data_IF_294225074111
#
_entry.id   IF_294225074111
#
_cell.length_a   1.000
_cell.length_b   1.000
_cell.length_c   1.000
_cell.angle_alpha   90.00
_cell.angle_beta   90.00
_cell.angle_gamma   90.00
#
_symmetry.space_group_name_H-M   'P 1'
#
loop_
_entity.id
_entity.type
_entity.pdbx_description
1 polymer ?
#
# COMPACT_ATOMS: atom_id res chain seq x y z
N UNK A 1 -73.85 -38.74 11.99
CA UNK A 1 -73.29 -37.54 10.51
C UNK A 1 -73.21 -36.70 11.29
N UNK A 2 -71.47 -36.58 11.21
CA UNK A 2 -70.43 -35.84 10.72
C UNK A 2 -71.11 -34.42 10.13
N UNK A 3 -70.37 -33.00 10.69
CA UNK A 3 -69.35 -32.06 10.25
C UNK A 3 -69.61 -31.11 11.26
N UNK A 4 -68.15 -31.10 11.40
CA UNK A 4 -67.80 -30.14 12.22
C UNK A 4 -67.59 -29.19 11.17
N UNK A 5 -67.02 -28.21 11.16
CA UNK A 5 -66.40 -26.78 10.42
C UNK A 5 -65.70 -26.26 11.37
N UNK A 6 -64.48 -26.40 11.34
CA UNK A 6 -63.07 -25.80 11.75
C UNK A 6 -63.19 -24.58 10.76
N UNK A 7 -63.24 -23.48 11.59
CA UNK A 7 -62.61 -21.91 11.15
C UNK A 7 -61.30 -21.93 11.57
N UNK A 8 -60.26 -21.98 10.91
CA UNK A 8 -59.11 -21.79 11.13
C UNK A 8 -58.54 -19.88 10.71
N UNK A 9 -59.08 -19.13 11.50
CA UNK A 9 -58.35 -17.91 11.71
C UNK A 9 -57.16 -17.95 11.81
N UNK A 10 -56.34 -17.92 10.71
CA UNK A 10 -54.55 -17.90 10.61
C UNK A 10 -54.37 -16.41 10.47
N UNK A 11 -53.82 -16.26 12.25
CA UNK A 11 -53.10 -14.97 12.63
C UNK A 11 -51.66 -14.65 11.18
N UNK A 12 -52.36 -13.54 10.25
CA UNK A 12 -51.42 -13.28 9.77
C UNK A 12 -50.40 -12.47 10.07
N UNK A 13 -48.91 -12.95 10.69
CA UNK A 13 -47.99 -12.33 11.25
C UNK A 13 -47.51 -11.20 10.28
N UNK A 14 -47.97 -10.04 10.44
CA UNK A 14 -46.95 -9.15 9.00
C UNK A 14 -45.87 -8.82 9.86
N UNK A 15 -44.95 -9.46 8.82
CA UNK A 15 -43.44 -9.45 9.19
C UNK A 15 -43.78 -7.60 8.45
N UNK A 16 -42.94 -6.49 9.29
CA UNK A 16 -42.56 -5.72 8.92
C UNK A 16 -41.30 -5.86 8.07
N UNK A 17 -41.17 -6.10 6.86
CA UNK A 17 -39.23 -5.82 6.38
C UNK A 17 -39.27 -4.46 6.80
N UNK A 18 -38.77 -4.30 7.25
CA UNK A 18 -37.95 -2.73 7.57
C UNK A 18 -37.25 -2.97 6.04
N UNK A 19 -37.03 -2.06 5.48
CA UNK A 19 -36.32 -2.05 3.91
C UNK A 19 -34.85 -1.80 4.92
N UNK A 20 -34.24 -2.22 4.76
CA UNK A 20 -32.36 -2.51 4.74
C UNK A 20 -32.20 -1.22 3.61
N UNK A 21 -32.17 -0.29 3.79
CA UNK A 21 -31.23 1.05 3.24
C UNK A 21 -30.14 0.03 3.10
N UNK A 22 -29.87 -0.55 1.85
CA UNK A 22 -28.56 -1.12 1.59
C UNK A 22 -28.13 0.52 1.14
N UNK A 23 -27.29 1.66 2.33
CA UNK A 23 -26.36 2.78 1.45
C UNK A 23 -25.77 1.86 0.46
N UNK A 24 -26.43 2.53 -0.49
CA UNK A 24 -24.40 2.43 -1.84
C UNK A 24 -23.72 3.06 -0.77
N UNK A 25 -22.41 1.82 -0.60
CA UNK A 25 -21.27 2.47 -0.26
C UNK A 25 -20.64 3.43 -1.36
N UNK A 26 -20.65 4.65 -0.64
CA UNK A 26 -19.99 5.39 -1.51
C UNK A 26 -18.37 4.69 -2.20
N UNK A 27 -17.67 4.07 -3.14
CA UNK A 27 -16.50 3.77 -3.11
C UNK A 27 -15.50 4.68 -2.93
N UNK A 28 -15.04 3.71 -1.32
CA UNK A 28 -13.78 4.84 -0.98
C UNK A 28 -12.56 4.33 -1.12
N UNK A 29 -11.68 5.16 -1.83
CA UNK A 29 -10.68 5.34 -2.42
C UNK A 29 -9.72 5.36 -1.17
N UNK A 30 -8.29 4.51 -0.81
CA UNK A 30 -7.22 4.67 -0.31
C UNK A 30 -6.03 5.03 -0.64
N UNK A 31 -4.98 5.69 -0.41
CA UNK A 31 -3.82 5.83 -0.61
C UNK A 31 -2.97 6.05 0.56
N UNK A 32 -1.88 4.97 1.04
CA UNK A 32 -1.08 4.96 1.89
C UNK A 32 0.12 5.50 1.49
N UNK A 33 1.12 5.77 2.43
CA UNK A 33 2.55 5.69 2.32
C UNK A 33 3.19 5.23 3.97
N UNK A 34 4.51 4.44 3.78
CA UNK A 34 5.08 3.97 5.29
C UNK A 34 6.02 3.61 4.89
N UNK A 35 7.21 3.75 5.93
CA UNK A 35 7.88 3.27 6.16
C UNK A 35 8.27 2.04 6.44
N UNK A 36 9.29 0.90 6.08
CA UNK A 36 9.44 -0.73 6.40
C UNK A 36 10.28 -0.09 7.44
N UNK A 37 10.66 -0.86 8.44
CA UNK A 37 11.28 -0.74 9.52
C UNK A 37 11.81 -2.55 10.42
N UNK A 38 10.93 -3.52 10.37
CA UNK A 38 10.98 -4.84 10.42
C UNK A 38 11.34 -5.62 9.14
N UNK A 39 11.70 -6.86 9.31
CA UNK A 39 11.58 -7.80 8.28
C UNK A 39 12.42 -8.97 9.25
N UNK A 40 11.28 -9.95 9.83
CA UNK A 40 11.09 -11.00 10.10
C UNK A 40 11.94 -11.06 11.65
N UNK A 41 11.04 -9.89 12.90
CA UNK A 41 10.92 -9.27 13.52
C UNK A 41 12.74 -9.01 14.19
N UNK A 42 13.28 -8.69 13.01
CA UNK A 42 14.34 -8.05 13.58
C UNK A 42 14.54 -6.54 12.44
N UNK A 43 14.75 -5.32 13.82
CA UNK A 43 14.53 -3.96 13.66
C UNK A 43 15.14 -3.41 13.21
N UNK A 44 15.96 -4.10 11.64
CA UNK A 44 16.86 -3.77 11.00
C UNK A 44 16.58 -3.56 9.29
N UNK A 45 15.37 -3.62 9.05
CA UNK A 45 14.89 -3.32 8.04
C UNK A 45 15.21 -1.74 7.75
N UNK A 46 15.45 -1.41 6.11
CA UNK A 46 14.67 0.31 5.90
C UNK A 46 14.41 0.02 4.92
N UNK A 47 12.88 0.42 4.77
CA UNK A 47 12.49 0.25 3.04
C UNK A 47 11.56 1.45 3.42
N UNK A 48 10.47 1.46 2.31
CA UNK A 48 9.01 1.92 1.88
C UNK A 48 7.95 1.30 1.14
N UNK A 49 6.89 1.08 1.75
CA UNK A 49 5.79 1.11 1.08
C UNK A 49 4.71 1.99 0.41
N UNK A 50 4.19 1.75 -1.01
CA UNK A 50 2.85 2.55 -0.93
C UNK A 50 1.69 1.60 -1.37
N UNK A 51 0.63 1.85 -1.01
CA UNK A 51 -0.70 1.24 -1.62
C UNK A 51 -1.70 2.39 -2.11
N UNK A 52 -2.35 1.83 -2.95
CA UNK A 52 -3.49 2.66 -3.77
C UNK A 52 -4.90 1.14 -4.25
N UNK A 53 -5.60 1.82 -3.31
CA UNK A 53 -7.34 0.86 -3.24
C UNK A 53 -8.33 1.76 -3.58
N UNK A 54 -9.08 1.05 -4.22
CA UNK A 54 -10.80 1.24 -4.21
C UNK A 54 -11.32 0.02 -3.38
N UNK A 55 -11.57 0.49 -2.30
CA UNK A 55 -12.22 -0.79 -1.22
C UNK A 55 -13.87 -1.46 -1.89
N UNK A 56 -13.42 -2.85 -2.04
CA UNK A 56 -14.72 -3.66 -2.63
C UNK A 56 -14.02 -4.44 -4.23
N UNK A 57 -13.27 -3.39 -4.80
CA UNK A 57 -12.74 -3.10 -6.12
C UNK A 57 -11.51 -3.72 -6.33
N UNK A 58 -10.36 -3.24 -6.34
CA UNK A 58 -9.01 -3.47 -6.24
C UNK A 58 -7.50 -2.82 -5.36
N UNK A 59 -6.80 -3.19 -5.24
CA UNK A 59 -5.44 -2.86 -4.35
C UNK A 59 -4.15 -3.49 -5.41
N UNK A 60 -3.30 -2.26 -5.36
CA UNK A 60 -2.05 -2.12 -5.85
C UNK A 60 -1.15 -1.65 -4.40
N UNK A 61 -0.32 -2.27 -4.58
CA UNK A 61 0.73 -2.66 -3.39
C UNK A 61 2.41 -2.04 -4.07
N UNK A 62 3.18 -1.46 -3.58
CA UNK A 62 4.41 -1.34 -4.22
C UNK A 62 5.30 -1.47 -2.48
N UNK A 63 6.37 -2.24 -2.61
CA UNK A 63 7.36 -1.65 -1.23
C UNK A 63 8.87 -2.35 -1.69
N UNK A 64 9.89 -1.45 -1.01
CA UNK A 64 11.37 -2.11 -1.48
C UNK A 64 11.82 -2.29 0.15
N UNK A 65 12.44 -3.14 0.49
CA UNK A 65 13.35 -2.88 1.47
C UNK A 65 14.36 -3.81 2.00
N UNK A 66 15.48 -3.32 2.84
CA UNK A 66 16.79 -3.84 2.52
C UNK A 66 16.90 -4.42 4.00
N UNK A 67 17.10 -5.79 4.20
CA UNK A 67 17.19 -6.28 5.88
C UNK A 67 18.14 -6.25 6.40
N UNK A 68 18.49 -5.06 6.18
CA UNK A 68 19.72 -4.37 6.95
C UNK A 68 20.59 -2.60 6.76
N UNK A 69 20.74 -2.36 8.03
CA UNK A 69 20.31 -1.10 8.28
C UNK A 69 21.70 -0.48 6.68
N UNK A 70 21.11 0.36 5.88
CA UNK A 70 21.76 0.73 4.71
C UNK A 70 23.65 1.29 5.66
N UNK A 71 24.52 0.89 4.83
CA UNK A 71 25.47 1.76 5.29
C UNK A 71 25.82 2.67 4.53
N UNK A 72 25.04 4.00 4.61
CA UNK A 72 25.17 5.30 3.93
C UNK A 72 26.57 5.43 3.68
N UNK A 73 26.81 6.01 2.66
CA UNK A 73 28.43 6.00 2.37
C UNK A 73 28.82 7.49 3.01
N UNK A 74 29.35 7.47 4.27
CA UNK A 74 29.44 9.09 4.88
C UNK A 74 30.73 9.54 3.58
N UNK A 75 30.77 10.08 2.75
CA UNK A 75 31.69 10.87 2.14
C UNK A 75 31.29 11.63 0.65
N UNK A 76 32.28 12.01 -0.07
CA UNK A 76 31.67 12.40 -1.56
C UNK A 76 31.80 11.21 -2.25
N UNK A 77 31.05 10.58 -3.58
CA UNK A 77 30.62 9.99 -4.25
C UNK A 77 32.32 8.84 -4.19
N UNK A 78 32.62 7.54 -4.05
CA UNK A 78 33.84 7.30 -4.00
C UNK A 78 33.54 6.79 -6.04
N UNK A 79 34.83 7.27 -6.33
CA UNK A 79 34.99 6.49 -7.69
C UNK A 79 35.07 4.78 -7.55
N UNK A 80 35.11 4.64 -6.26
CA UNK A 80 35.58 3.15 -6.11
C UNK A 80 34.12 2.43 -6.31
N UNK A 81 34.45 1.02 -7.05
CA UNK A 81 33.60 0.19 -7.53
C UNK A 81 32.37 -0.24 -5.97
N UNK A 82 31.29 0.04 -6.21
CA UNK A 82 30.91 -0.98 -5.28
C UNK A 82 29.07 -0.70 -5.99
N UNK A 83 27.89 -2.15 -5.18
CA UNK A 83 27.19 -2.74 -5.45
C UNK A 83 26.18 -2.21 -4.53
N UNK A 84 24.68 -2.25 -4.71
CA UNK A 84 23.94 -1.83 -3.90
C UNK A 84 22.73 -2.75 -4.39
N UNK A 85 22.58 -3.91 -3.36
CA UNK A 85 20.95 -4.43 -3.74
C UNK A 85 19.71 -4.50 -2.63
N UNK A 86 18.58 -4.15 -3.05
CA UNK A 86 17.45 -4.56 -2.48
C UNK A 86 16.27 -5.16 -2.72
N UNK A 87 15.43 -5.82 -2.07
CA UNK A 87 14.25 -6.38 -2.30
C UNK A 87 13.13 -5.19 -2.77
N UNK A 88 12.28 -5.60 -3.73
CA UNK A 88 11.25 -4.77 -4.27
C UNK A 88 10.36 -5.86 -4.19
N UNK A 89 8.72 -5.82 -4.09
CA UNK A 89 7.92 -6.44 -4.09
C UNK A 89 6.76 -5.82 -4.87
N UNK A 90 5.68 -5.88 -5.46
CA UNK A 90 4.60 -5.68 -6.07
C UNK A 90 3.10 -6.35 -5.85
N UNK A 91 2.12 -5.93 -6.05
CA UNK A 91 0.94 -6.56 -6.25
C UNK A 91 0.04 -5.24 -7.36
N UNK A 92 -0.16 -6.25 -8.27
CA UNK A 92 -0.75 -5.02 -9.34
C UNK A 92 -2.48 -5.23 -9.16
N UNK A 93 -3.18 -6.08 -8.50
CA UNK A 93 -4.07 -7.03 -8.94
C UNK A 93 -5.05 -7.52 -7.85
N UNK A 94 -4.62 -6.55 -6.82
CA UNK A 94 -5.23 -7.60 -5.65
C UNK A 94 -6.09 -6.93 -5.40
N UNK A 95 -7.06 -7.51 -4.00
CA UNK A 95 -8.42 -6.50 -3.38
C UNK A 95 -8.08 -6.16 -2.32
N UNK A 96 -9.34 -5.14 -2.00
CA UNK A 96 -9.19 -4.19 -0.81
C UNK A 96 -10.50 -4.22 -0.14
N UNK A 97 -10.44 -4.28 1.35
CA UNK A 97 -11.56 -3.93 2.28
C UNK A 97 -11.23 -3.59 3.81
N UNK A 98 -12.02 -3.30 4.24
CA UNK A 98 -11.91 -2.37 5.40
C UNK A 98 -12.77 -3.18 6.40
N UNK A 99 -12.31 -4.48 6.83
CA UNK A 99 -12.73 -5.23 8.20
C UNK A 99 -12.88 -5.09 9.32
N UNK A 100 -14.13 -5.21 10.40
CA UNK A 100 -14.50 -4.72 11.59
C UNK A 100 -12.91 -5.47 12.05
N UNK A 101 -12.25 -4.51 12.96
CA UNK A 101 -11.22 -4.16 13.97
C UNK A 101 -9.81 -4.56 13.07
N UNK A 102 -9.74 -4.21 11.85
CA UNK A 102 -8.33 -3.53 10.88
C UNK A 102 -9.22 -1.97 10.26
N UNK A 103 -7.95 -1.72 10.53
CA UNK A 103 -8.28 -0.10 9.27
C UNK A 103 -8.31 -0.22 7.85
N UNK A 104 -7.39 -1.40 7.34
CA UNK A 104 -7.45 -1.52 5.93
C UNK A 104 -6.58 -3.27 5.89
N UNK A 105 -7.28 -4.15 4.96
CA UNK A 105 -6.85 -5.03 4.72
C UNK A 105 -6.83 -4.99 3.18
N UNK A 106 -5.69 -5.44 2.28
CA UNK A 106 -5.50 -6.27 1.09
C UNK A 106 -4.86 -7.34 1.00
N UNK A 107 -5.45 -8.14 -0.88
CA UNK A 107 -4.35 -9.35 -0.64
C UNK A 107 -4.80 -9.25 -2.24
N UNK A 108 -3.72 -10.66 -2.65
CA UNK A 108 -4.03 -10.47 -4.15
C UNK A 108 -2.45 -11.57 -4.19
N UNK A 109 -1.80 -11.74 -5.36
CA UNK A 109 -1.15 -12.34 -5.99
C UNK A 109 0.47 -11.00 -5.65
N UNK A 110 1.37 -11.75 -5.18
CA UNK A 110 2.90 -10.45 -5.39
C UNK A 110 3.99 -10.98 -6.69
N UNK A 111 4.42 -10.22 -6.68
CA UNK A 111 5.91 -10.74 -7.46
C UNK A 111 7.15 -9.58 -6.44
N UNK A 112 7.87 -10.79 -6.33
CA UNK A 112 9.03 -10.26 -5.37
C UNK A 112 10.72 -10.56 -6.27
N UNK A 113 11.22 -9.61 -6.29
CA UNK A 113 12.19 -9.54 -6.88
C UNK A 113 13.71 -8.60 -6.02
N UNK A 114 14.80 -9.05 -6.37
CA UNK A 114 16.10 -8.79 -6.19
C UNK A 114 16.39 -7.76 -6.98
N UNK A 115 17.07 -6.67 -6.83
CA UNK A 115 17.24 -5.58 -7.37
C UNK A 115 18.62 -4.94 -7.15
N UNK A 116 19.56 -5.32 -7.62
CA UNK A 116 21.17 -4.57 -7.61
C UNK A 116 21.69 -4.07 -8.58
N UNK A 117 21.92 -2.92 -8.12
CA UNK A 117 22.52 -1.70 -9.09
C UNK A 117 24.46 -1.96 -8.36
N UNK A 118 25.09 -1.52 -9.70
CA UNK A 118 26.58 -2.10 -9.52
C UNK A 118 27.08 -0.44 -10.29
N UNK A 119 27.89 0.17 -9.65
CA UNK A 119 28.42 1.37 -9.74
C UNK A 119 30.03 1.24 -10.34
N UNK A 120 30.50 1.08 -11.54
CA UNK A 120 31.50 1.29 -11.59
C UNK A 120 32.09 2.61 -12.65
N UNK A 121 32.68 3.24 -11.94
CA UNK A 121 32.90 4.77 -12.04
C UNK A 121 31.83 5.14 -12.94
N UNK A 122 31.73 5.71 -14.17
CA UNK A 122 30.62 6.28 -14.80
C UNK A 122 29.38 5.36 -15.28
N UNK A 123 29.48 4.22 -15.07
CA UNK A 123 29.10 2.79 -15.73
C UNK A 123 28.11 2.41 -14.59
N UNK A 124 26.96 2.79 -14.73
CA UNK A 124 25.64 2.49 -14.16
C UNK A 124 24.85 0.70 -14.57
N UNK A 125 25.23 -0.16 -14.39
CA UNK A 125 24.41 -1.37 -14.24
C UNK A 125 23.12 -1.57 -13.43
N UNK A 126 22.41 -2.18 -13.83
CA UNK A 126 21.22 -2.53 -13.09
C UNK A 126 20.57 -3.96 -13.32
N UNK A 127 20.96 -5.00 -12.50
CA UNK A 127 19.81 -6.53 -12.84
C UNK A 127 18.87 -6.39 -11.59
N UNK A 128 17.70 -7.04 -12.18
CA UNK A 128 16.41 -7.43 -11.73
C UNK A 128 16.09 -8.85 -11.80
N UNK A 129 16.56 -9.68 -10.18
CA UNK A 129 16.46 -10.81 -10.53
C UNK A 129 15.30 -11.64 -9.75
N UNK A 130 13.74 -12.11 -10.57
CA UNK A 130 13.17 -12.71 -9.94
C UNK A 130 13.11 -13.47 -8.70
N UNK A 131 12.97 -13.44 -7.70
CA UNK A 131 12.95 -14.41 -6.46
C UNK A 131 11.71 -15.16 -5.92
N UNK A 132 10.38 -14.35 -6.17
CA UNK A 132 9.34 -15.58 -5.99
C UNK A 132 7.79 -14.54 -7.37
N UNK A 133 7.24 -14.99 -8.10
CA UNK A 133 6.37 -14.43 -9.16
C UNK A 133 4.98 -15.20 -8.56
N UNK A 134 3.81 -14.32 -8.03
CA UNK A 134 2.57 -14.49 -8.50
C UNK A 134 2.62 -15.47 -7.20
N UNK A 135 2.92 -14.93 -6.06
CA UNK A 135 2.53 -16.04 -4.63
C UNK A 135 2.15 -14.97 -4.20
N UNK A 136 0.94 -15.72 -3.13
CA UNK A 136 -0.11 -15.20 -2.70
C UNK A 136 0.64 -13.99 -1.56
N UNK A 137 -0.11 -13.02 -0.91
CA UNK A 137 0.39 -12.55 0.30
C UNK A 137 -0.69 -11.23 0.17
N UNK A 138 -0.79 -10.85 1.55
CA UNK A 138 -1.43 -9.67 2.24
C UNK A 138 -0.86 -8.42 2.74
N UNK A 139 -1.29 -7.60 2.88
CA UNK A 139 -0.90 -6.20 3.62
C UNK A 139 -2.20 -5.43 4.62
N UNK A 140 -1.79 -5.23 5.76
CA UNK A 140 -2.77 -5.20 7.00
C UNK A 140 -2.59 -3.93 7.27
N UNK A 141 -3.30 -3.07 7.27
CA UNK A 141 -3.13 -1.80 8.41
C UNK A 141 -3.97 -1.79 9.61
N UNK A 142 -3.22 -1.41 10.83
CA UNK A 142 -4.15 -1.51 11.72
C UNK A 142 -4.01 -0.32 12.95
N UNK A 143 -4.32 -0.47 14.22
CA UNK A 143 -3.81 0.51 15.53
C UNK A 143 -4.57 2.12 14.95
N UNK A 144 -5.23 2.23 14.31
CA UNK A 144 -6.08 3.73 13.68
C UNK A 144 -5.05 4.40 12.79
N UNK A 145 -4.64 3.67 11.67
CA UNK A 145 -3.86 3.57 10.28
C UNK A 145 -2.69 4.19 10.65
N UNK A 146 -1.66 3.51 12.00
CA UNK A 146 -0.46 4.36 12.35
C UNK A 146 0.84 2.90 11.88
N UNK A 147 0.21 1.59 11.92
CA UNK A 147 1.08 0.17 11.81
C UNK A 147 0.55 -0.56 10.39
N UNK A 148 1.44 -0.94 9.77
CA UNK A 148 1.55 -2.12 8.78
C UNK A 148 1.92 -3.38 8.99
N UNK A 149 1.43 -4.39 8.49
CA UNK A 149 2.04 -5.86 8.13
C UNK A 149 2.26 -6.16 6.85
N UNK A 150 2.88 -6.70 5.90
CA UNK A 150 3.09 -6.84 4.16
C UNK A 150 3.37 -8.30 4.67
N UNK A 151 2.94 -9.52 4.84
CA UNK A 151 2.92 -11.24 4.86
C UNK A 151 3.18 -11.42 3.35
N UNK A 152 4.58 -12.07 2.62
CA UNK A 152 4.00 -12.78 1.79
C UNK A 152 4.65 -13.95 1.46
N UNK A 153 4.23 -15.06 1.01
CA UNK A 153 4.77 -16.26 1.24
C UNK A 153 5.71 -16.56 0.40
N UNK A 154 6.73 -17.12 1.46
CA UNK A 154 8.33 -17.79 1.24
C UNK A 154 9.34 -16.62 1.79
N UNK A 155 8.55 -15.61 2.37
CA UNK A 155 8.99 -14.82 2.77
C UNK A 155 8.81 -14.29 4.66
N UNK A 156 9.67 -13.26 5.02
CA UNK A 156 9.42 -13.34 6.33
C UNK A 156 8.58 -11.87 6.75
N UNK A 157 7.80 -11.74 7.64
CA UNK A 157 6.88 -10.45 7.82
C UNK A 157 7.53 -9.42 7.48
N UNK A 158 7.30 -8.39 6.81
CA UNK A 158 7.55 -6.79 7.01
C UNK A 158 6.65 -6.06 7.60
N UNK A 159 6.83 -5.63 8.40
CA UNK A 159 6.16 -4.52 9.22
C UNK A 159 6.91 -3.40 9.28
N UNK A 160 6.03 -2.17 9.74
CA UNK A 160 6.03 -0.55 9.61
C UNK A 160 5.36 0.54 9.95
N UNK A 161 5.63 1.34 10.07
CA UNK A 161 4.45 2.53 10.26
C UNK A 161 3.62 3.41 9.27
N UNK A 162 3.01 3.51 9.04
CA UNK A 162 2.25 4.42 8.28
C UNK A 162 2.41 5.98 8.58
N UNK A 163 2.91 6.83 7.46
CA UNK A 163 3.55 8.12 7.45
C UNK A 163 2.58 9.00 6.94
N UNK A 164 1.69 8.22 5.73
CA UNK A 164 0.80 9.31 5.28
C UNK A 164 -0.56 8.48 4.56
N UNK A 165 -1.81 8.82 4.80
CA UNK A 165 -2.80 8.19 4.48
C UNK A 165 -3.54 9.17 3.71
N UNK A 166 -4.37 8.94 2.78
CA UNK A 166 -5.66 9.63 2.37
C UNK A 166 -6.72 8.90 2.00
N UNK A 167 -7.62 8.97 2.58
CA UNK A 167 -9.52 8.50 2.13
C UNK A 167 -10.61 9.40 1.87
N UNK A 168 -10.60 9.44 0.33
CA UNK A 168 -11.72 9.94 -0.01
C UNK A 168 -13.06 8.65 -0.84
N UNK A 169 -14.16 9.47 -0.93
CA UNK A 169 -15.04 8.98 -1.69
C UNK A 169 -15.03 9.11 -2.98
N UNK A 170 -13.97 9.80 -3.81
CA UNK A 170 -13.76 10.61 -4.88
C UNK A 170 -12.08 9.87 -5.18
N UNK A 171 -12.20 9.15 -6.51
CA UNK A 171 -10.98 9.00 -6.72
C UNK A 171 -9.42 9.60 -6.88
N UNK A 172 -8.56 8.81 -6.23
CA UNK A 172 -7.26 9.48 -5.62
C UNK A 172 -6.52 9.22 -6.89
N UNK A 173 -5.79 10.16 -8.12
CA UNK A 173 -5.02 10.11 -9.22
C UNK A 173 -4.00 9.16 -9.05
N UNK A 174 -3.70 8.33 -9.60
CA UNK A 174 -2.32 7.59 -9.53
C UNK A 174 -1.27 8.33 -10.03
N UNK A 175 -0.44 9.04 -9.15
CA UNK A 175 0.66 9.82 -9.55
C UNK A 175 0.74 11.65 -8.69
N UNK A 176 -0.74 11.61 -8.29
CA UNK A 176 -0.79 12.49 -6.89
C UNK A 176 0.49 12.15 -5.88
N UNK A 177 1.63 12.80 -5.75
CA UNK A 177 2.44 12.48 -4.81
C UNK A 177 3.11 13.80 -4.01
N UNK A 178 2.74 14.85 -4.85
CA UNK A 178 2.64 16.02 -3.95
C UNK A 178 1.82 17.17 -4.24
N UNK A 179 1.52 17.74 -3.69
CA UNK A 179 0.78 19.24 -3.34
C UNK A 179 0.66 20.49 -2.33
N UNK A 180 0.12 21.41 -2.31
CA UNK A 180 -0.38 22.04 -1.53
C UNK A 180 -1.84 21.86 -0.76
N UNK A 181 -2.26 20.77 0.07
CA UNK A 181 -4.05 20.92 0.18
C UNK A 181 -4.15 22.35 0.06
N UNK A 182 -5.42 22.42 -0.47
CA UNK A 182 -6.49 23.31 -1.09
C UNK A 182 -5.96 25.29 -0.33
N UNK A 183 -4.87 25.43 -0.48
CA UNK A 183 -4.53 27.02 -0.35
C UNK A 183 -3.56 27.19 1.04
N UNK A 184 -3.20 26.33 1.51
CA UNK A 184 -2.44 26.46 2.53
C UNK A 184 -0.66 25.67 1.85
N UNK A 185 0.18 26.53 1.79
CA UNK A 185 1.87 25.96 1.54
C UNK A 185 1.82 25.06 2.69
N UNK A 186 2.35 23.91 2.34
CA UNK A 186 2.53 23.11 3.38
C UNK A 186 4.18 23.16 3.79
N UNK A 187 4.67 23.08 5.15
CA UNK A 187 6.16 22.46 4.87
C UNK A 187 6.57 21.26 4.73
N UNK A 188 5.51 20.68 4.09
CA UNK A 188 5.79 19.25 3.86
C UNK A 188 4.61 18.99 2.58
N UNK A 189 5.35 18.78 1.14
CA UNK A 189 4.43 18.57 0.35
C UNK A 189 3.66 16.96 0.26
N UNK A 190 2.18 17.58 0.35
CA UNK A 190 1.86 15.93 0.78
C UNK A 190 0.44 15.92 -0.52
N UNK A 191 -0.41 14.66 -0.79
CA UNK A 191 -0.91 14.58 -2.04
C UNK A 191 -2.19 15.56 -2.03
N UNK A 192 -2.54 16.21 -2.83
CA UNK A 192 -3.71 17.02 -3.05
C UNK A 192 -5.07 16.74 -3.72
N UNK A 193 -4.78 15.48 -4.17
CA UNK A 193 -5.81 14.51 -5.09
C UNK A 193 -6.12 15.24 -6.17
N UNK A 194 -4.76 15.73 -7.13
CA UNK A 194 -5.11 16.39 -8.61
C UNK A 194 -3.32 15.85 -8.97
N UNK A 195 -3.51 15.38 -10.13
CA UNK A 195 -2.10 15.26 -10.66
C UNK A 195 -1.50 16.79 -11.32
N UNK A 196 -0.72 17.42 -10.89
CA UNK A 196 0.05 18.82 -11.04
C UNK A 196 1.19 19.20 -11.29
N UNK A 197 1.55 20.06 -11.47
CA UNK A 197 2.69 20.83 -11.72
C UNK A 197 3.81 20.36 -10.29
N UNK A 198 3.22 20.58 -9.14
CA UNK A 198 3.90 20.13 -8.05
C UNK A 198 4.34 18.81 -7.98
N UNK A 199 3.35 18.08 -8.80
CA UNK A 199 4.18 16.12 -8.64
C UNK A 199 5.01 16.12 -9.62
N UNK A 200 5.23 16.86 -10.96
CA UNK A 200 5.94 16.97 -11.73
C UNK A 200 7.24 17.66 -11.39
N UNK A 201 6.93 18.64 -10.46
CA UNK A 201 8.20 19.02 -9.19
C UNK A 201 8.93 18.01 -8.51
N UNK A 202 8.38 17.68 -7.74
CA UNK A 202 8.46 16.32 -6.70
C UNK A 202 9.40 15.50 -7.64
N UNK A 203 8.74 14.74 -8.55
CA UNK A 203 9.60 13.69 -9.05
C UNK A 203 10.84 14.57 -9.90
N UNK A 204 11.04 15.58 -10.43
CA UNK A 204 11.89 16.68 -11.13
C UNK A 204 13.45 16.84 -9.65
N UNK A 205 13.16 16.95 -8.84
CA UNK A 205 13.90 17.37 -7.44
C UNK A 205 14.51 15.59 -7.31
N UNK A 206 14.01 15.06 -7.34
CA UNK A 206 14.79 13.63 -7.41
C UNK A 206 15.23 13.07 -8.86
N UNK A 207 15.02 14.25 -9.81
CA UNK A 207 16.27 13.71 -10.81
C UNK A 207 17.49 13.73 -10.84
N UNK A 208 18.12 12.64 -11.42
CA UNK A 208 19.91 12.20 -11.09
C UNK A 208 19.96 11.60 -10.21
N UNK A 209 18.91 11.45 -9.48
CA UNK A 209 19.25 10.69 -7.84
C UNK A 209 18.74 9.28 -8.29
N UNK A 210 20.27 8.25 -7.38
CA UNK A 210 19.87 6.96 -7.94
C UNK A 210 20.27 6.40 -6.60
N UNK A 211 20.07 5.14 -6.60
CA UNK A 211 19.60 4.21 -4.97
C UNK A 211 21.43 4.00 -4.57
N UNK A 212 21.51 4.18 -3.28
CA UNK A 212 23.10 4.35 -2.60
C UNK A 212 24.08 5.60 -3.36
N UNK A 213 23.89 6.40 -3.32
CA UNK A 213 24.45 7.43 -3.59
C UNK A 213 23.82 8.85 -2.91
N UNK A 214 24.17 9.66 -2.09
CA UNK A 214 23.48 10.48 -0.84
C UNK A 214 23.43 11.65 -2.22
#
# INVERSE_FOLDING_TARGET
MKKEIFAVLLLMTLTLAVPSLAGAETPTWVMIQGQITDYGGTPVAYGYCGAHAKIGDFAKVHAFWIPTIPTIPSGEPTTENFTYSFYMAKMDNGTAEMPEGMDLYMEGLWDVFNVTFGYYGEIQNSTTDPMALEVYGNMTVYNNWTDFTINIEGFETLSGTVLFKVIKDIEIPMGDVAGPPDGVPPEVPEPDCEVNIHDLVAVAQAYDSTPGLP
#
